data_IF_623864738613
#
_entry.id   IF_623864738613
#
_cell.length_a   1.000
_cell.length_b   1.000
_cell.length_c   1.000
_cell.angle_alpha   90.00
_cell.angle_beta   90.00
_cell.angle_gamma   90.00
#
_symmetry.space_group_name_H-M   'P 1'
#
loop_
_entity.id
_entity.type
_entity.pdbx_description
1 polymer ?
#
# COMPACT_ATOMS: atom_id res chain seq x y z
N UNK A 1 15.17 28.34 0.66
CA UNK A 1 16.31 28.37 -0.50
C UNK A 1 16.53 26.58 0.39
N UNK A 2 16.61 25.62 -0.74
CA UNK A 2 16.96 24.27 -0.43
C UNK A 2 18.39 24.06 0.03
N UNK A 3 19.56 23.23 0.42
CA UNK A 3 20.56 23.75 0.52
C UNK A 3 21.56 22.26 0.29
N UNK A 4 20.64 20.96 -0.02
CA UNK A 4 20.94 19.65 -0.63
C UNK A 4 20.40 18.68 0.56
N UNK A 5 20.26 17.50 0.13
CA UNK A 5 20.06 16.72 1.10
C UNK A 5 21.11 16.34 2.62
N UNK A 6 20.80 15.68 3.35
CA UNK A 6 21.44 15.32 4.84
C UNK A 6 22.62 14.50 3.97
N UNK A 7 23.63 14.98 4.29
CA UNK A 7 25.33 13.92 3.74
C UNK A 7 25.08 12.55 4.09
N UNK A 8 24.42 12.29 5.65
CA UNK A 8 24.21 10.99 5.95
C UNK A 8 23.31 9.67 5.18
N UNK A 9 21.94 10.62 4.88
CA UNK A 9 21.09 9.97 3.86
C UNK A 9 21.88 9.86 2.17
N UNK A 10 22.74 11.05 2.01
CA UNK A 10 23.28 10.38 0.50
C UNK A 10 24.36 9.22 0.37
N UNK A 11 24.94 9.28 1.61
CA UNK A 11 26.13 8.14 1.67
C UNK A 11 25.15 6.80 1.98
N UNK A 12 24.18 6.77 2.49
CA UNK A 12 23.23 5.55 2.45
C UNK A 12 22.35 5.32 1.42
N UNK A 13 22.01 6.02 0.38
CA UNK A 13 21.55 5.70 -0.96
C UNK A 13 22.09 5.51 -2.03
N UNK A 14 23.73 6.20 -1.98
CA UNK A 14 24.79 5.55 -2.55
C UNK A 14 25.00 4.28 -2.41
N UNK A 15 25.10 3.63 -0.98
CA UNK A 15 25.67 2.25 -0.64
C UNK A 15 24.77 1.22 -1.10
N UNK A 16 23.11 1.75 -1.10
CA UNK A 16 22.21 0.92 -1.76
C UNK A 16 22.00 0.77 -3.27
N UNK A 17 23.13 1.75 -3.83
CA UNK A 17 23.14 1.62 -5.26
C UNK A 17 24.32 0.30 -5.84
N UNK A 18 24.68 -0.32 -4.65
CA UNK A 18 25.94 -1.15 -4.73
C UNK A 18 25.19 -2.12 -4.93
N UNK A 19 25.99 -3.43 -6.14
CA UNK A 19 25.42 -4.85 -6.13
C UNK A 19 24.69 -5.18 -4.77
N UNK A 20 25.46 -5.34 -3.53
CA UNK A 20 24.78 -5.79 -2.54
C UNK A 20 23.60 -5.33 -2.29
N UNK A 21 23.59 -4.01 -2.50
CA UNK A 21 22.60 -3.11 -1.61
C UNK A 21 21.29 -3.05 -2.43
N UNK A 22 21.46 -3.74 -4.16
CA UNK A 22 20.60 -3.84 -5.15
C UNK A 22 20.09 -4.97 -4.52
N UNK A 23 20.87 -5.90 -3.75
CA UNK A 23 20.28 -7.20 -3.76
C UNK A 23 19.16 -7.29 -2.18
N UNK A 24 19.74 -6.88 -1.37
CA UNK A 24 19.29 -6.32 -0.10
C UNK A 24 18.04 -5.74 -0.38
N UNK A 25 18.16 -4.27 -1.63
CA UNK A 25 16.40 -3.65 -1.57
C UNK A 25 15.04 -4.75 -2.39
N UNK A 26 15.95 -5.89 -3.78
CA UNK A 26 14.79 -6.47 -3.97
C UNK A 26 14.45 -7.50 -3.26
N UNK A 27 15.63 -8.18 -2.20
CA UNK A 27 14.76 -9.06 -0.96
C UNK A 27 13.76 -8.50 -0.44
N UNK A 28 13.52 -7.20 0.11
CA UNK A 28 12.94 -6.60 0.80
C UNK A 28 11.29 -6.28 0.09
N UNK A 29 11.68 -5.62 -1.23
CA UNK A 29 10.17 -5.73 -2.34
C UNK A 29 10.11 -6.72 -2.48
N UNK A 30 10.21 -8.15 -2.36
CA UNK A 30 9.95 -9.36 -2.91
C UNK A 30 9.12 -9.48 -1.62
N UNK A 31 9.46 -9.35 -0.36
CA UNK A 31 8.66 -9.70 0.89
C UNK A 31 7.08 -9.33 0.85
N UNK A 32 7.22 -7.82 0.47
CA UNK A 32 6.53 -7.09 0.32
C UNK A 32 5.33 -7.19 -0.47
N UNK A 33 5.34 -7.81 -1.68
CA UNK A 33 5.15 -8.24 -3.17
C UNK A 33 4.40 -9.42 -2.33
N UNK A 34 4.99 -10.18 -1.62
CA UNK A 34 4.37 -11.60 -0.90
C UNK A 34 2.96 -11.26 -0.53
N UNK A 35 2.90 -9.68 0.95
CA UNK A 35 2.64 -9.62 1.69
C UNK A 35 1.02 -9.38 0.86
N UNK A 36 1.39 -8.51 -0.22
CA UNK A 36 0.89 -7.29 -1.80
C UNK A 36 -0.72 -8.75 -1.87
N UNK A 37 0.12 -9.70 -2.30
CA UNK A 37 -0.55 -11.14 -2.95
C UNK A 37 -1.33 -11.79 -1.85
N UNK A 38 -0.80 -12.01 -0.23
CA UNK A 38 -1.67 -12.52 0.63
C UNK A 38 -3.29 -11.71 0.89
N UNK A 39 -2.91 -10.64 0.76
CA UNK A 39 -4.11 -9.22 1.15
C UNK A 39 -4.57 -9.14 -0.42
N UNK A 40 -4.39 -9.28 -1.50
CA UNK A 40 -5.21 -9.61 -2.68
C UNK A 40 -6.00 -10.88 -2.52
N UNK A 41 -5.19 -11.80 -2.39
CA UNK A 41 -6.63 -13.27 -2.28
C UNK A 41 -7.47 -13.19 -1.11
N UNK A 42 -7.10 -12.62 -0.31
CA UNK A 42 -8.02 -12.67 1.06
C UNK A 42 -9.43 -11.84 0.83
N UNK A 43 -9.02 -10.76 0.21
CA UNK A 43 -10.49 -9.66 0.01
C UNK A 43 -10.85 -10.19 -1.52
N UNK A 44 -10.49 -10.92 -2.57
CA UNK A 44 -10.64 -11.66 -3.97
C UNK A 44 -11.62 -12.87 -3.25
N UNK A 45 -11.16 -13.77 -2.50
CA UNK A 45 -11.73 -14.82 -1.66
C UNK A 45 -13.25 -14.45 -1.17
N UNK A 46 -13.32 -13.00 -0.64
CA UNK A 46 -14.40 -12.70 0.35
C UNK A 46 -16.02 -11.72 -1.10
N UNK A 47 -15.23 -11.95 -2.36
CA UNK A 47 -16.41 -12.36 -3.48
C UNK A 47 -15.84 -10.42 -4.02
N UNK A 48 -15.05 -9.38 -3.69
CA UNK A 48 -14.94 -8.41 -3.66
C UNK A 48 -13.79 -8.32 -4.90
N UNK A 49 -14.20 -6.74 -5.82
CA UNK A 49 -13.15 -6.74 -6.80
C UNK A 49 -12.26 -5.90 -6.22
N UNK A 50 -10.58 -6.32 -6.48
CA UNK A 50 -9.85 -6.29 -5.94
C UNK A 50 -8.59 -6.12 -7.24
N UNK A 51 -8.05 -4.66 -6.80
CA UNK A 51 -7.20 -4.22 -7.75
C UNK A 51 -5.50 -3.73 -7.48
N UNK A 52 -4.64 -3.47 -8.35
CA UNK A 52 -3.35 -2.89 -7.50
C UNK A 52 -2.30 -4.02 -7.24
N UNK A 53 -1.59 -4.16 -6.47
CA UNK A 53 -1.09 -5.62 -5.66
C UNK A 53 0.29 -5.70 -6.07
N UNK A 54 -0.08 -5.99 -7.69
CA UNK A 54 1.21 -6.59 -8.60
C UNK A 54 2.24 -5.74 -8.73
N UNK A 55 1.96 -4.39 -9.13
CA UNK A 55 3.35 -3.56 -9.02
C UNK A 55 3.68 -2.32 -8.48
N UNK A 56 2.88 -2.57 -7.20
CA UNK A 56 2.67 -1.29 -6.60
C UNK A 56 2.22 -2.36 -4.85
N UNK A 57 2.82 -1.44 -3.74
CA UNK A 57 2.89 -2.26 -2.10
C UNK A 57 1.52 -1.33 -1.82
N UNK A 58 0.47 -1.67 -2.12
CA UNK A 58 -1.20 -1.51 -1.62
C UNK A 58 -1.88 -2.30 -2.88
N UNK A 59 -3.02 -2.87 -1.79
CA UNK A 59 -4.55 -3.13 -2.75
C UNK A 59 -5.10 -2.27 -2.79
N UNK A 60 -6.56 -1.52 -3.85
CA UNK A 60 -7.29 -1.05 -4.15
C UNK A 60 -8.78 -1.85 -4.09
N UNK A 61 -9.42 -2.07 -2.72
CA UNK A 61 -11.22 -2.87 -2.71
C UNK A 61 -11.96 -1.87 -3.36
N UNK A 62 -12.92 -2.26 -4.15
CA UNK A 62 -13.94 -1.79 -4.28
C UNK A 62 -15.28 -2.56 -3.20
N UNK A 63 -15.96 -1.36 -2.89
CA UNK A 63 -17.05 -1.70 -2.00
C UNK A 63 -18.27 -0.80 -2.50
N UNK A 64 -19.36 -1.70 -2.93
CA UNK A 64 -19.93 -0.63 -4.04
C UNK A 64 -21.17 -0.18 -3.17
N UNK A 65 -21.92 0.93 -3.92
CA UNK A 65 -22.62 1.74 -2.57
C UNK A 65 -22.50 2.14 -1.47
N UNK A 66 -21.24 1.84 -1.16
CA UNK A 66 -20.57 2.66 0.17
C UNK A 66 -19.54 3.27 0.27
N UNK A 67 -20.05 4.18 0.85
CA UNK A 67 -19.32 5.53 1.42
C UNK A 67 -17.93 5.15 2.01
N UNK A 68 -16.58 5.25 1.40
CA UNK A 68 -15.32 5.24 1.92
C UNK A 68 -14.90 5.20 3.19
N UNK A 69 -15.48 6.15 3.52
CA UNK A 69 -15.03 7.12 5.33
C UNK A 69 -16.18 5.54 6.06
N UNK A 70 -16.80 5.32 5.46
CA UNK A 70 -17.88 4.57 6.50
C UNK A 70 -16.94 3.00 6.66
N UNK A 71 -17.12 2.92 5.29
CA UNK A 71 -15.98 1.14 5.34
C UNK A 71 -14.66 1.30 6.20
N UNK A 72 -14.17 2.61 6.08
CA UNK A 72 -12.86 2.65 6.83
C UNK A 72 -13.63 2.18 8.39
N UNK A 73 -14.35 3.18 8.68
CA UNK A 73 -14.99 3.07 10.23
C UNK A 73 -15.27 2.03 10.61
N UNK A 74 -16.16 0.79 9.79
CA UNK A 74 -16.64 -0.24 10.27
C UNK A 74 -15.03 -0.89 10.30
N UNK A 75 -14.36 -1.05 9.61
CA UNK A 75 -12.94 -2.03 9.46
C UNK A 75 -12.41 -1.54 11.13
N UNK A 76 -12.07 -0.30 11.08
CA UNK A 76 -11.18 0.20 12.39
C UNK A 76 -12.31 -0.61 13.22
N UNK A 77 -13.33 -0.14 13.80
CA UNK A 77 -14.04 -0.53 15.28
C UNK A 77 -14.12 -2.17 14.92
N UNK A 78 -14.54 -2.58 13.81
CA UNK A 78 -14.74 -4.23 14.49
C UNK A 78 -13.64 -4.91 14.07
N UNK A 79 -12.49 -4.50 13.44
CA UNK A 79 -11.10 -5.60 12.99
C UNK A 79 -9.83 -5.31 13.81
N UNK A 80 -10.28 -4.07 14.34
CA UNK A 80 -8.70 -3.21 14.61
C UNK A 80 -7.81 -2.73 13.53
N UNK A 81 -8.41 -2.73 12.56
CA UNK A 81 -7.42 -2.51 11.06
C UNK A 81 -7.48 -1.18 10.74
N UNK A 82 -6.58 -0.43 10.34
CA UNK A 82 -6.38 0.85 10.18
C UNK A 82 -6.42 0.71 8.36
N UNK A 83 -7.30 1.44 7.66
CA UNK A 83 -7.02 1.39 6.21
C UNK A 83 -7.08 3.16 5.79
N UNK A 84 -6.79 3.46 4.53
CA UNK A 84 -6.99 4.70 4.05
C UNK A 84 -8.21 4.15 2.87
N UNK A 85 -9.25 5.53 3.44
CA UNK A 85 -10.66 5.72 2.12
C UNK A 85 -10.08 6.40 1.17
N UNK A 86 -10.75 5.48 0.49
CA UNK A 86 -10.24 5.92 -1.21
C UNK A 86 -10.74 7.53 -1.34
N UNK A 87 -12.11 7.73 -0.71
CA UNK A 87 -12.14 9.25 -1.25
C UNK A 87 -11.07 10.50 -0.76
N UNK A 88 -10.67 10.18 0.17
CA UNK A 88 -9.31 10.94 0.31
C UNK A 88 -8.16 11.18 -0.84
N UNK A 89 -8.49 10.10 -1.59
CA UNK A 89 -7.39 10.48 -3.09
C UNK A 89 -8.43 10.94 -4.53
N UNK A 90 -9.65 11.56 -3.86
CA UNK A 90 -10.36 12.31 -4.89
C UNK A 90 -12.09 11.94 -4.76
N UNK A 91 -12.90 12.59 -6.07
CA UNK A 91 -13.66 12.05 -6.22
C UNK A 91 -14.22 10.47 -6.77
N UNK A 92 -13.00 10.22 -7.53
CA UNK A 92 -12.74 8.54 -8.29
C UNK A 92 -12.54 7.76 -7.28
N UNK A 93 -12.18 8.19 -6.39
CA UNK A 93 -11.89 7.13 -4.92
C UNK A 93 -13.14 6.41 -3.83
N UNK A 94 -14.38 7.25 -3.59
CA UNK A 94 -15.25 7.38 -3.69
C UNK A 94 -15.52 5.20 -3.85
N UNK A 95 -16.09 5.02 -2.34
CA UNK A 95 -16.59 3.52 -2.35
C UNK A 95 -15.47 2.44 -3.08
N UNK A 96 -14.10 3.21 -2.64
CA UNK A 96 -12.80 2.13 -2.27
C UNK A 96 -12.12 2.50 -1.08
N UNK A 97 -11.13 1.33 -1.02
CA UNK A 97 -10.24 1.51 0.44
C UNK A 97 -8.95 0.79 -0.01
N UNK A 98 -8.01 1.63 0.53
CA UNK A 98 -6.58 1.61 0.34
C UNK A 98 -5.84 0.50 1.83
N UNK A 99 -5.39 -0.64 0.68
CA UNK A 99 -4.83 -1.53 1.93
C UNK A 99 -3.06 -1.85 2.03
N UNK A 100 -2.14 -1.03 3.13
CA UNK A 100 -0.99 -0.84 2.51
C UNK A 100 -0.62 -2.29 3.18
N UNK A 101 0.61 -2.99 2.21
CA UNK A 101 1.23 -4.37 2.16
C UNK A 101 2.19 -4.45 3.42
#
# INVERSE_FOLDING_TARGET
>A
CFNGASNIAQAGGLACLSSEGYMALNAIIDYYKENANIIFDTFASLGLDVYGGKNAPYIWVHFPGLRSWDVFAELLEKTHILTVPGGGFGHGGEEFIRVST
#
